data_IF_721082538413
#
_entry.id   IF_721082538413
#
_cell.length_a   1.000
_cell.length_b   1.000
_cell.length_c   1.000
_cell.angle_alpha   90.00
_cell.angle_beta   90.00
_cell.angle_gamma   90.00
#
_symmetry.space_group_name_H-M   'P 1'
#
loop_
_entity.id
_entity.type
_entity.pdbx_description
1 polymer ?
#
# COMPACT_ATOMS: atom_id res chain seq x y z
N UNK A 1 -6.50 -21.57 -0.38
CA UNK A 1 -7.85 -21.04 0.28
C UNK A 1 -8.60 -20.15 -0.49
N UNK A 2 -9.69 -20.04 -0.47
CA UNK A 2 -10.99 -18.86 -0.75
C UNK A 2 -10.76 -17.14 -0.27
N UNK A 3 -10.39 -16.04 -1.37
CA UNK A 3 -10.26 -14.65 -0.95
C UNK A 3 -11.29 -14.31 0.13
N UNK A 4 -11.25 -13.44 1.07
CA UNK A 4 -12.41 -12.99 1.59
C UNK A 4 -13.11 -12.19 0.72
N UNK A 5 -14.01 -11.89 1.08
CA UNK A 5 -15.00 -11.26 0.37
C UNK A 5 -15.14 -9.87 1.04
N UNK A 6 -14.56 -8.85 1.01
CA UNK A 6 -14.75 -7.65 2.13
C UNK A 6 -15.54 -6.47 1.31
N UNK A 7 -16.48 -5.52 2.39
CA UNK A 7 -16.94 -4.67 1.00
C UNK A 7 -16.21 -3.48 0.70
N UNK A 8 -16.43 -3.15 -0.49
CA UNK A 8 -14.82 -2.00 -1.33
C UNK A 8 -13.79 -3.14 -1.76
N UNK A 9 -13.51 -3.78 -1.06
CA UNK A 9 -12.58 -4.37 -1.92
C UNK A 9 -12.72 -5.51 -3.01
N UNK A 10 -12.01 -5.00 -4.19
CA UNK A 10 -12.35 -5.29 -5.63
C UNK A 10 -12.29 -7.14 -5.51
N UNK A 11 -13.54 -7.58 -6.20
CA UNK A 11 -13.30 -9.25 -6.41
C UNK A 11 -11.87 -9.82 -7.21
N UNK A 12 -11.78 -10.82 -6.66
CA UNK A 12 -11.03 -11.62 -7.34
C UNK A 12 -11.10 -12.57 -8.38
N UNK A 13 -10.83 -12.02 -9.25
CA UNK A 13 -10.95 -12.79 -10.73
C UNK A 13 -9.73 -13.41 -10.84
N UNK A 14 -8.10 -12.94 -11.56
CA UNK A 14 -7.01 -13.26 -11.74
C UNK A 14 -5.69 -13.05 -11.28
N UNK A 15 -4.71 -13.90 -11.41
CA UNK A 15 -3.73 -14.11 -10.52
C UNK A 15 -3.69 -14.32 -9.26
N UNK A 16 -2.38 -13.23 -8.78
CA UNK A 16 -2.79 -14.19 -6.65
C UNK A 16 -3.34 -13.19 -6.38
N UNK A 17 -3.68 -13.19 -4.86
CA UNK A 17 -4.34 -11.99 -3.73
C UNK A 17 -3.86 -12.73 -2.39
N UNK A 18 -3.79 -11.65 -1.68
CA UNK A 18 -3.39 -11.87 -0.54
C UNK A 18 -4.42 -10.86 0.77
N UNK A 19 -4.37 -11.46 2.06
CA UNK A 19 -5.42 -10.76 2.99
C UNK A 19 -4.61 -10.38 4.46
N UNK A 20 -4.53 -9.66 4.73
CA UNK A 20 -3.60 -8.93 5.72
C UNK A 20 -4.03 -8.58 6.39
N UNK A 21 -4.33 -8.79 8.02
CA UNK A 21 -5.47 -8.41 9.04
C UNK A 21 -4.70 -8.24 10.62
N UNK A 22 -4.64 -7.09 11.13
CA UNK A 22 -4.47 -7.33 12.52
C UNK A 22 -5.62 -6.49 13.14
N UNK A 23 -5.91 -7.02 14.80
CA UNK A 23 -6.91 -6.37 15.03
C UNK A 23 -5.95 -6.45 16.62
N UNK A 24 -6.45 -4.99 17.31
CA UNK A 24 -6.18 -4.70 18.73
C UNK A 24 -7.85 -4.36 19.92
N UNK A 25 -7.60 -5.11 21.02
CA UNK A 25 -8.78 -4.92 21.39
C UNK A 25 -8.63 -3.95 22.41
N UNK A 26 -9.60 -3.29 23.35
CA UNK A 26 -9.46 -1.71 24.01
C UNK A 26 -10.50 -2.43 25.16
N UNK A 27 -10.65 -2.12 26.56
CA UNK A 27 -11.41 -2.55 27.50
C UNK A 27 -12.29 -0.94 27.79
N UNK A 28 -11.84 0.10 27.28
CA UNK A 28 -12.47 1.32 26.99
C UNK A 28 -13.11 2.16 25.62
N UNK A 29 -14.03 3.11 25.57
CA UNK A 29 -14.20 3.56 24.36
C UNK A 29 -13.07 4.39 24.02
N UNK A 30 -12.73 5.24 24.96
CA UNK A 30 -12.06 6.22 24.83
C UNK A 30 -10.90 5.75 24.19
N UNK A 31 -9.53 5.24 24.50
CA UNK A 31 -8.71 4.43 23.67
C UNK A 31 -9.01 3.95 22.75
N UNK A 32 -10.16 3.37 22.39
CA UNK A 32 -10.50 2.45 21.11
C UNK A 32 -10.35 4.01 20.04
N UNK A 33 -11.05 5.26 20.37
CA UNK A 33 -10.73 5.99 19.47
C UNK A 33 -10.45 6.79 19.40
N UNK A 34 -9.20 6.81 20.35
CA UNK A 34 -7.69 7.75 20.11
C UNK A 34 -6.93 7.03 19.50
N UNK A 35 -7.23 5.45 19.45
CA UNK A 35 -6.41 4.52 18.72
C UNK A 35 -6.70 4.34 16.85
N UNK A 36 -7.97 4.47 16.70
CA UNK A 36 -8.34 4.36 16.02
C UNK A 36 -8.51 5.91 14.88
N UNK A 37 -8.67 7.07 15.22
CA UNK A 37 -8.09 8.12 15.02
C UNK A 37 -6.78 8.38 14.52
N UNK A 38 -6.02 7.53 15.20
CA UNK A 38 -4.59 7.52 15.30
C UNK A 38 -3.91 6.86 13.95
N UNK A 39 -4.51 5.54 14.13
CA UNK A 39 -4.35 4.88 12.76
C UNK A 39 -5.00 5.02 11.45
N UNK A 40 -6.20 5.78 11.39
CA UNK A 40 -6.88 6.40 10.07
C UNK A 40 -5.16 7.73 9.75
N UNK A 41 -4.44 8.74 10.73
CA UNK A 41 -3.82 9.62 10.60
C UNK A 41 -2.76 8.78 9.64
N UNK A 42 -1.66 8.16 10.56
CA UNK A 42 -0.89 6.83 10.16
C UNK A 42 -1.04 6.46 8.98
N UNK A 43 -2.67 5.68 8.47
CA UNK A 43 -2.76 5.77 6.90
C UNK A 43 -2.15 6.92 6.23
N UNK A 44 -2.79 7.67 6.15
CA UNK A 44 -2.82 8.79 5.54
C UNK A 44 -1.60 9.73 5.71
N UNK A 45 -0.55 9.39 6.47
CA UNK A 45 0.61 9.89 6.70
C UNK A 45 1.98 8.59 5.67
N UNK A 46 1.48 8.69 4.58
CA UNK A 46 2.29 8.21 3.22
C UNK A 46 3.68 8.55 3.60
N UNK A 47 4.13 9.45 3.48
CA UNK A 47 5.65 10.03 3.56
C UNK A 47 6.18 9.32 4.72
N UNK A 48 5.40 9.24 5.61
CA UNK A 48 6.36 8.77 6.60
C UNK A 48 6.27 7.27 6.81
N UNK A 49 5.30 6.34 6.53
CA UNK A 49 5.49 5.24 6.46
C UNK A 49 6.36 4.27 6.74
N UNK A 50 7.63 4.63 6.08
CA UNK A 50 8.97 4.01 6.04
C UNK A 50 9.42 4.30 7.83
N UNK A 51 9.00 5.56 8.27
CA UNK A 51 9.50 5.92 9.74
C UNK A 51 9.04 5.30 10.67
N UNK A 52 7.93 5.00 10.68
CA UNK A 52 7.14 4.42 11.66
C UNK A 52 7.78 2.86 11.88
N UNK A 53 8.47 2.15 11.23
CA UNK A 53 9.03 0.76 11.50
C UNK A 53 10.01 0.27 10.35
N UNK A 54 11.42 0.08 11.05
CA UNK A 54 12.46 0.01 10.91
C UNK A 54 12.23 -1.27 9.44
N UNK A 55 11.45 -2.27 9.98
CA UNK A 55 11.22 -3.28 9.12
C UNK A 55 10.79 -3.28 7.48
N UNK A 56 10.30 -1.79 7.64
CA UNK A 56 9.63 -1.63 6.26
C UNK A 56 10.94 -1.16 5.27
N UNK A 57 11.44 -1.99 4.13
CA UNK A 57 12.37 -1.87 2.91
C UNK A 57 12.27 -1.01 2.11
N UNK A 58 11.64 0.28 2.53
CA UNK A 58 10.41 1.06 1.23
C UNK A 58 10.56 2.39 1.91
N UNK A 59 10.79 3.52 0.57
CA UNK A 59 10.49 4.48 0.91
C UNK A 59 9.04 4.97 0.09
N UNK A 60 8.74 5.91 0.94
CA UNK A 60 7.04 6.27 -0.09
C UNK A 60 6.97 7.85 0.00
N UNK A 61 6.72 8.05 -1.07
CA UNK A 61 6.49 9.84 -1.03
C UNK A 61 5.11 9.85 -2.04
N UNK A 62 4.33 10.69 -1.42
CA UNK A 62 3.14 10.83 -2.02
C UNK A 62 3.28 12.45 -2.89
N UNK A 63 2.56 12.10 -4.11
CA UNK A 63 2.61 13.30 -5.45
C UNK A 63 1.29 13.42 -5.85
N UNK A 64 0.91 14.55 -5.84
CA UNK A 64 -0.12 14.94 -6.94
C UNK A 64 -0.13 14.52 -8.32
N UNK A 65 -1.01 14.76 -8.97
CA UNK A 65 -1.98 14.41 -10.69
C UNK A 65 -0.65 14.61 -11.63
N UNK A 66 0.28 15.49 -10.94
CA UNK A 66 1.27 16.07 -12.38
C UNK A 66 2.83 15.19 -11.53
N UNK A 67 2.47 14.26 -10.25
CA UNK A 67 3.96 14.01 -9.75
C UNK A 67 5.00 14.59 -9.00
N UNK A 68 4.03 15.76 -8.62
CA UNK A 68 4.82 16.92 -8.03
C UNK A 68 4.50 16.55 -6.59
N UNK A 69 6.20 16.41 -5.55
CA UNK A 69 6.11 16.27 -4.37
C UNK A 69 5.03 16.88 -3.44
N UNK A 70 3.79 16.38 -2.65
CA UNK A 70 2.95 17.25 -1.47
C UNK A 70 3.17 16.78 -0.07
N UNK A 71 2.59 18.07 0.55
CA UNK A 71 2.78 16.94 2.05
C UNK A 71 1.36 17.67 2.52
N UNK A 72 0.48 16.78 2.47
CA UNK A 72 -1.45 16.73 2.94
C UNK A 72 -1.33 15.31 2.94
N UNK A 73 -3.32 15.49 3.58
CA UNK A 73 -3.53 14.33 3.13
C UNK A 73 -3.95 13.43 1.76
N UNK A 74 -3.44 12.47 1.51
CA UNK A 74 -3.76 11.98 -0.05
C UNK A 74 -5.36 12.44 -0.17
N UNK A 75 -5.42 12.41 -1.73
CA UNK A 75 -6.23 12.34 -2.68
C UNK A 75 -6.73 11.98 -3.93
N UNK A 76 -7.80 11.36 -4.16
CA UNK A 76 -8.05 10.68 -5.31
C UNK A 76 -7.37 10.98 -6.61
N UNK A 77 -6.97 10.26 -7.31
CA UNK A 77 -5.67 11.00 -8.43
C UNK A 77 -4.23 11.18 -8.14
N UNK A 78 -3.92 11.09 -7.20
CA UNK A 78 -2.72 11.01 -6.77
C UNK A 78 -1.64 9.72 -6.59
N UNK A 79 -0.91 10.41 -6.77
CA UNK A 79 0.44 9.06 -7.13
C UNK A 79 1.19 8.62 -5.29
N UNK A 80 1.61 7.63 -5.48
CA UNK A 80 2.65 7.11 -4.80
C UNK A 80 4.17 6.69 -5.28
N UNK A 81 5.02 7.33 -5.35
CA UNK A 81 6.14 6.77 -5.45
C UNK A 81 6.71 5.76 -4.30
N UNK A 82 7.16 4.67 -4.77
CA UNK A 82 8.19 3.88 -4.00
C UNK A 82 9.14 3.36 -4.21
N UNK A 83 10.29 3.34 -3.32
CA UNK A 83 11.63 3.50 -3.74
C UNK A 83 12.11 2.00 -2.34
N UNK A 84 11.89 0.75 -3.56
CA UNK A 84 12.17 -0.75 -2.46
C UNK A 84 14.29 -0.26 -2.25
N UNK A 85 14.13 -0.32 -1.15
CA UNK A 85 15.48 -0.06 -0.60
C UNK A 85 16.41 -1.30 -0.08
N UNK A 86 16.45 -2.19 -1.72
CA UNK A 86 17.22 -3.58 -1.88
C UNK A 86 19.01 -2.84 -2.04
N UNK A 87 18.98 -1.94 -1.76
CA UNK A 87 20.51 -1.43 -1.98
C UNK A 87 20.87 -0.47 -0.77
N UNK A 88 22.66 -0.34 -0.52
CA UNK A 88 23.01 0.49 -0.32
C UNK A 88 22.89 2.16 -1.26
N UNK A 89 22.32 2.84 -1.00
CA UNK A 89 22.73 4.34 -1.91
C UNK A 89 21.64 3.57 -3.38
N UNK A 90 20.37 3.71 -3.18
CA UNK A 90 19.36 3.25 -3.89
C UNK A 90 19.15 4.57 -5.26
N UNK A 91 18.88 4.73 -6.23
CA UNK A 91 19.15 5.62 -7.47
C UNK A 91 17.49 6.07 -7.80
N UNK A 92 17.51 7.36 -8.03
CA UNK A 92 16.14 7.89 -8.59
C UNK A 92 15.08 7.36 -9.65
N UNK A 93 15.87 6.25 -10.33
CA UNK A 93 15.53 5.45 -11.39
C UNK A 93 14.77 4.24 -11.14
N UNK A 94 14.93 3.90 -9.76
CA UNK A 94 14.35 2.39 -9.53
C UNK A 94 13.26 2.74 -8.63
N UNK A 95 12.60 3.59 -9.10
CA UNK A 95 11.11 3.67 -8.30
C UNK A 95 10.12 3.31 -8.87
N UNK A 96 9.06 2.35 -8.39
CA UNK A 96 8.13 2.24 -8.77
C UNK A 96 6.21 3.07 -8.31
N UNK A 97 5.36 3.08 -9.44
CA UNK A 97 4.43 3.75 -9.09
C UNK A 97 2.92 3.25 -9.20
N UNK A 98 2.76 3.86 -8.08
CA UNK A 98 1.13 3.42 -8.08
C UNK A 98 -0.09 4.83 -7.93
N UNK A 99 -1.15 4.72 -8.27
CA UNK A 99 -1.99 5.67 -7.98
C UNK A 99 -3.36 5.34 -7.03
N UNK A 100 -4.00 6.20 -6.27
CA UNK A 100 -4.80 6.44 -5.26
C UNK A 100 -6.09 6.13 -6.24
N UNK A 101 -6.56 5.54 -6.35
CA UNK A 101 -8.27 5.14 -7.35
C UNK A 101 -9.33 5.82 -6.56
N UNK A 102 -9.10 5.20 -4.99
CA UNK A 102 -10.62 5.65 -4.47
C UNK A 102 -9.91 5.88 -2.89
N UNK A 103 -10.95 6.56 -2.62
CA UNK A 103 -10.47 6.83 -0.72
C UNK A 103 -12.25 6.91 -0.78
N UNK A 104 -12.60 6.49 0.53
CA UNK A 104 -14.00 5.96 1.34
C UNK A 104 -13.43 6.21 2.89
N UNK A 105 -14.63 7.53 2.87
CA UNK A 105 -14.37 8.01 4.65
C UNK A 105 -16.31 7.89 4.78
N UNK A 106 -16.56 7.55 4.13
CA UNK A 106 -18.21 7.48 4.15
C UNK A 106 -19.00 6.67 5.57
N UNK A 107 -18.51 5.73 5.48
CA UNK A 107 -18.20 4.94 7.30
C UNK A 107 -17.45 5.54 7.96
N UNK A 108 -18.28 6.45 9.42
CA UNK A 108 -17.93 6.82 10.35
C UNK A 108 -17.04 5.81 11.04
N UNK A 109 -16.93 4.59 10.59
CA UNK A 109 -16.18 3.60 11.47
C UNK A 109 -15.52 2.48 11.02
N UNK A 110 -14.93 3.47 9.83
CA UNK A 110 -13.71 2.51 8.72
C UNK A 110 -13.58 4.14 7.67
N UNK A 111 -11.93 3.93 7.51
CA UNK A 111 -11.29 4.72 6.11
C UNK A 111 -10.65 3.45 5.43
N UNK A 112 -11.03 3.66 4.42
CA UNK A 112 -10.61 3.03 3.14
C UNK A 112 -9.74 3.56 2.09
N UNK A 113 -8.75 3.25 1.73
CA UNK A 113 -7.74 3.70 0.60
C UNK A 113 -7.20 2.45 -0.59
N UNK A 114 -7.83 2.58 -1.63
CA UNK A 114 -6.88 1.75 -2.67
C UNK A 114 -6.43 2.39 -3.43
N UNK A 115 -5.34 1.93 -3.76
CA UNK A 115 -4.41 1.89 -4.94
C UNK A 115 -4.23 1.24 -6.29
N UNK A 116 -3.56 1.12 -7.25
CA UNK A 116 -3.25 0.36 -8.45
C UNK A 116 -2.38 1.06 -9.17
N UNK A 117 -1.04 -0.24 -8.93
CA UNK A 117 0.03 0.05 -10.32
C UNK A 117 0.15 0.89 -11.45
N UNK A 118 0.82 1.72 -11.53
CA UNK A 118 0.74 2.87 -12.44
C UNK A 118 1.86 3.00 -13.08
N UNK A 119 1.62 3.79 -14.79
CA UNK A 119 2.56 4.41 -15.42
C UNK A 119 3.01 5.40 -14.19
N UNK A 120 4.11 6.16 -15.26
CA UNK A 120 4.73 7.43 -14.55
C UNK A 120 3.82 8.61 -14.47
N UNK A 121 2.84 9.50 -13.52
CA UNK A 121 2.18 10.74 -13.99
C UNK A 121 2.91 11.44 -15.29
N UNK A 122 1.54 12.18 -15.83
CA UNK A 122 1.54 12.59 -17.25
C UNK A 122 2.05 11.85 -18.37
N UNK A 123 1.87 10.49 -18.29
CA UNK A 123 2.38 9.54 -19.17
C UNK A 123 1.52 8.48 -19.29
N UNK A 124 0.14 8.78 -19.13
CA UNK A 124 -0.95 7.58 -19.02
C UNK A 124 -1.56 7.50 -20.48
N UNK A 125 -1.33 8.12 -21.35
CA UNK A 125 -1.43 7.17 -22.83
C UNK A 125 -0.36 6.84 -23.69
N UNK A 126 0.31 6.54 -22.84
CA UNK A 126 1.82 6.26 -23.90
C UNK A 126 3.43 5.49 -22.86
N UNK A 127 2.77 5.60 -22.04
CA UNK A 127 3.74 4.88 -20.27
C UNK A 127 3.45 3.64 -20.66
N UNK A 128 4.43 3.13 -19.94
CA UNK A 128 4.70 1.56 -19.67
C UNK A 128 5.06 1.54 -18.21
N UNK A 129 3.52 0.53 -17.64
CA UNK A 129 3.39 0.58 -16.16
C UNK A 129 4.88 0.18 -15.35
N UNK A 130 5.13 1.36 -14.63
CA UNK A 130 6.30 1.25 -13.80
C UNK A 130 5.98 0.57 -12.54
N UNK A 131 5.67 -0.68 -12.48
CA UNK A 131 5.45 -1.68 -11.31
C UNK A 131 5.53 -2.84 -11.70
N UNK A 132 5.72 -3.83 -10.98
CA UNK A 132 5.76 -5.43 -10.57
C UNK A 132 4.83 -6.01 -11.13
N UNK A 133 3.64 -5.53 -10.54
CA UNK A 133 1.96 -5.99 -11.10
C UNK A 133 1.89 -5.40 -11.91
N UNK A 134 0.79 -5.88 -13.02
CA UNK A 134 -0.10 -4.62 -13.93
C UNK A 134 -1.09 -4.44 -13.22
N UNK A 135 -1.49 -3.17 -14.24
CA UNK A 135 -2.80 -2.08 -13.60
C UNK A 135 -4.05 -2.63 -13.56
N UNK A 136 -4.38 -3.81 -13.59
CA UNK A 136 -5.37 -4.86 -13.51
C UNK A 136 -5.44 -5.27 -11.98
N UNK A 137 -4.08 -5.21 -11.20
CA UNK A 137 -4.17 -5.22 -9.70
C UNK A 137 -4.53 -4.55 -8.86
N UNK A 138 -4.92 -4.16 -7.54
CA UNK A 138 -5.57 -3.15 -6.45
C UNK A 138 -4.74 -3.71 -5.42
N UNK A 139 -4.35 -2.56 -4.76
CA UNK A 139 -4.17 -2.96 -3.34
C UNK A 139 -5.25 -2.02 -2.44
N UNK A 140 -5.63 -2.62 -1.59
CA UNK A 140 -6.45 -1.74 -0.50
C UNK A 140 -6.60 -1.77 0.59
N UNK A 141 -6.33 -0.78 1.41
CA UNK A 141 -6.02 -0.41 2.55
C UNK A 141 -7.51 0.18 3.81
N UNK A 142 -7.05 -0.48 4.81
CA UNK A 142 -8.41 -0.22 5.52
C UNK A 142 -8.47 -0.04 6.84
N UNK A 143 -8.21 0.65 7.95
CA UNK A 143 -8.50 0.93 9.10
C UNK A 143 -10.13 0.88 9.52
N UNK A 144 -10.39 0.00 10.27
CA UNK A 144 -12.18 0.05 10.71
C UNK A 144 -11.88 -0.30 12.40
N UNK A 145 -13.40 0.24 12.59
CA UNK A 145 -13.32 -0.23 14.38
C UNK A 145 -14.60 -0.60 14.60
N UNK A 146 -14.74 -1.79 15.54
CA UNK A 146 -16.11 -2.31 16.12
C UNK A 146 -16.42 -2.35 17.65
N UNK A 147 -16.86 -2.51 18.55
CA UNK A 147 -17.69 -2.16 19.48
C UNK A 147 -16.57 -2.18 20.80
N UNK A 148 -14.92 -2.38 20.76
CA UNK A 148 -14.17 -3.16 21.30
C UNK A 148 -12.81 -3.25 20.83
N UNK A 149 -12.80 -2.98 19.79
CA UNK A 149 -11.50 -2.69 18.61
C UNK A 149 -11.36 -1.80 17.13
N UNK A 150 -9.90 -2.24 16.74
CA UNK A 150 -9.57 -1.38 16.02
C UNK A 150 -8.69 -2.63 15.23
N UNK A 151 -9.24 -2.24 14.00
CA UNK A 151 -8.29 -3.07 12.82
C UNK A 151 -7.73 -2.17 11.52
N UNK A 152 -6.44 -2.88 11.64
CA UNK A 152 -5.90 -2.78 10.19
C UNK A 152 -6.02 -3.59 9.25
N UNK A 153 -6.24 -3.40 7.89
CA UNK A 153 -6.14 -4.77 7.20
C UNK A 153 -5.38 -3.95 5.44
N UNK A 154 -4.50 -5.06 4.74
CA UNK A 154 -4.27 -5.15 3.17
C UNK A 154 -4.86 -5.79 2.45
N UNK A 155 -5.47 -5.48 1.21
CA UNK A 155 -6.38 -6.89 0.91
C UNK A 155 -5.34 -6.43 -0.45
N UNK A 156 -4.27 -7.28 -1.31
CA UNK A 156 -3.98 -7.59 -2.45
C UNK A 156 -5.07 -8.34 -3.42
N UNK A 157 -5.38 -7.76 -4.41
CA UNK A 157 -6.36 -8.35 -5.92
C UNK A 157 -5.67 -8.39 -6.67
N UNK A 158 -6.41 -9.07 -7.68
CA UNK A 158 -5.90 -9.56 -9.26
C UNK A 158 -4.32 -9.38 -9.45
N UNK A 159 -3.37 -9.95 -8.72
CA UNK A 159 -1.93 -9.62 -8.49
C UNK A 159 -1.23 -10.62 -9.33
N UNK A 160 -1.56 -9.78 -10.96
CA UNK A 160 -0.82 -10.40 -11.99
C UNK A 160 1.02 -9.72 -12.02
N UNK A 161 1.83 -10.50 -12.68
CA UNK A 161 2.60 -10.21 -13.47
C UNK A 161 3.04 -9.02 -14.32
N UNK A 162 3.58 -8.13 -14.17
CA UNK A 162 3.64 -7.05 -15.39
C UNK A 162 4.98 -8.00 -16.34
N UNK A 163 4.37 -8.18 -17.47
CA UNK A 163 5.07 -8.72 -18.52
C UNK A 163 5.83 -7.83 -19.06
N UNK A 164 6.08 -6.54 -19.12
CA UNK A 164 7.16 -5.47 -19.54
C UNK A 164 8.77 -5.55 -18.49
N UNK A 165 8.88 -6.54 -19.21
CA UNK A 165 10.21 -6.54 -18.39
C UNK A 165 11.23 -6.27 -18.43
N UNK A 166 11.23 -4.99 -19.27
CA UNK A 166 12.82 -4.54 -19.48
C UNK A 166 13.12 -3.31 -18.61
N UNK A 167 11.70 -2.49 -17.72
CA UNK A 167 12.15 -0.96 -17.11
C UNK A 167 11.80 -1.89 -15.41
N UNK A 168 12.05 -2.92 -15.15
CA UNK A 168 12.02 -3.96 -14.03
C UNK A 168 12.72 -4.89 -13.52
N UNK A 169 13.76 -5.34 -15.06
CA UNK A 169 14.98 -6.20 -15.08
C UNK A 169 15.72 -5.79 -13.87
N UNK A 170 16.21 -4.54 -14.31
CA UNK A 170 17.44 -4.29 -12.91
C UNK A 170 16.84 -4.47 -11.63
N UNK A 171 15.91 -4.14 -11.15
CA UNK A 171 15.35 -4.25 -9.49
C UNK A 171 14.72 -5.90 -9.33
N UNK A 172 14.33 -6.77 -10.40
CA UNK A 172 14.04 -8.02 -10.51
C UNK A 172 15.23 -9.00 -10.53
N UNK A 173 16.23 -8.67 -11.15
CA UNK A 173 17.77 -9.48 -10.75
C UNK A 173 18.49 -8.97 -9.51
N UNK A 174 18.19 -7.98 -8.85
CA UNK A 174 18.14 -7.61 -7.65
C UNK A 174 17.83 -8.30 -6.40
N UNK A 175 16.59 -8.39 -6.54
CA UNK A 175 15.08 -8.89 -6.08
C UNK A 175 16.10 -10.55 -5.53
N UNK A 176 15.75 -11.22 -6.72
CA UNK A 176 16.15 -12.94 -6.64
C UNK A 176 18.08 -12.92 -6.21
N UNK A 177 18.65 -11.74 -6.37
CA UNK A 177 20.57 -11.63 -5.79
C UNK A 177 20.06 -11.35 -3.83
N UNK A 178 18.82 -11.05 -3.52
CA UNK A 178 18.92 -10.90 -2.26
C UNK A 178 18.01 -12.08 -1.82
N UNK A 179 18.03 -13.19 -2.80
CA UNK A 179 17.04 -14.35 -2.44
C UNK A 179 15.69 -14.25 -2.15
N UNK A 180 15.16 -12.77 -2.62
CA UNK A 180 13.99 -12.46 -2.83
C UNK A 180 12.89 -12.97 -3.81
N UNK A 181 12.15 -13.69 -3.74
CA UNK A 181 11.38 -14.52 -4.87
C UNK A 181 10.26 -13.18 -4.92
N UNK A 182 10.31 -13.25 -6.55
CA UNK A 182 8.99 -12.54 -6.75
C UNK A 182 7.61 -12.88 -6.50
N UNK A 183 6.62 -12.35 -6.14
CA UNK A 183 5.02 -12.32 -6.38
C UNK A 183 4.90 -12.85 -4.53
N UNK A 184 4.17 -11.91 -3.98
CA UNK A 184 3.69 -12.00 -2.70
C UNK A 184 3.93 -11.91 -1.02
N UNK A 185 5.52 -11.85 -0.30
CA UNK A 185 5.66 -12.05 0.19
C UNK A 185 6.66 -11.19 1.25
N UNK A 186 7.78 -10.11 0.70
CA UNK A 186 7.95 -8.95 0.96
C UNK A 186 8.00 -7.65 1.45
N UNK A 187 6.74 -7.33 1.24
CA UNK A 187 6.20 -6.08 1.74
C UNK A 187 6.13 -6.89 3.08
N UNK A 188 6.14 -6.59 4.25
CA UNK A 188 5.63 -7.22 5.37
C UNK A 188 4.39 -6.61 5.76
N UNK A 189 3.13 -6.82 5.16
CA UNK A 189 1.77 -6.13 5.49
C UNK A 189 1.64 -6.26 6.96
N UNK A 190 1.80 -7.40 7.32
CA UNK A 190 1.42 -7.88 8.53
C UNK A 190 2.24 -6.62 9.87
N UNK A 191 3.62 -6.34 9.53
CA UNK A 191 4.22 -5.12 9.84
C UNK A 191 3.96 -4.02 9.69
N UNK A 192 3.22 -3.41 8.86
CA UNK A 192 2.39 -2.60 8.32
C UNK A 192 1.20 -2.08 9.16
N UNK A 193 0.14 -3.21 8.91
CA UNK A 193 -0.73 -3.52 9.78
C UNK A 193 -0.67 -3.08 11.53
N UNK A 194 0.60 -3.86 11.79
CA UNK A 194 1.04 -3.63 13.47
C UNK A 194 1.44 -2.23 13.94
N UNK A 195 2.26 -1.96 12.97
CA UNK A 195 2.68 -0.14 12.51
C UNK A 195 1.63 0.71 12.78
N UNK A 196 0.43 0.47 12.07
CA UNK A 196 -0.83 1.17 12.42
C UNK A 196 -1.79 1.18 13.71
N UNK A 197 -1.44 0.04 14.12
CA UNK A 197 -2.34 -0.38 15.65
C UNK A 197 -1.51 0.25 16.70
N UNK A 198 0.15 0.32 16.25
CA UNK A 198 1.12 0.87 17.28
C UNK A 198 0.58 2.22 18.28
N UNK A 199 0.35 2.42 19.04
CA UNK A 199 -0.06 3.24 20.16
C UNK A 199 1.44 3.91 20.48
N UNK A 200 2.91 3.43 20.37
CA UNK A 200 3.59 3.93 20.75
C UNK A 200 4.37 5.08 19.96
#
# INVERSE_FOLDING_TARGET
MKHKKVPGVPNQIKGGYHDTENKVTYPNSEDLEKSFNTAKKKLFDINNWSNYTSDVIAEFVLCDQEGIVVERDPQIGDYVKILLKAKPNPQKKDYIWVRIDMIDHSNPNSLMMQMRPSTLPGNQFGGNIMHFYSSGSTLTFIVSKGNNYVKAAVYGRNEKANTNTDLLSGIKNRLTALGARFGSQKIQWKTFTEMLLNNK
#
